data_IF_299897606865
#
_entry.id   IF_299897606865
#
_cell.length_a   1.000
_cell.length_b   1.000
_cell.length_c   1.000
_cell.angle_alpha   90.00
_cell.angle_beta   90.00
_cell.angle_gamma   90.00
#
_symmetry.space_group_name_H-M   'P 1'
#
loop_
_entity.id
_entity.type
_entity.pdbx_description
1 polymer ?
#
# COMPACT_ATOMS: atom_id res chain seq x y z
N UNK A 1 128.91 -1.93 14.85
CA UNK A 1 128.05 -3.00 13.80
C UNK A 1 126.80 -3.03 14.73
N UNK A 2 126.66 -2.82 15.70
CA UNK A 2 125.46 -3.43 16.41
C UNK A 2 123.72 -2.38 16.31
N UNK A 3 124.59 -1.33 16.14
CA UNK A 3 123.68 0.13 16.31
C UNK A 3 122.96 0.22 14.22
N UNK A 4 123.74 -0.48 13.27
CA UNK A 4 123.38 -0.71 12.42
C UNK A 4 122.10 -1.60 11.71
N UNK A 5 121.71 -2.58 12.96
CA UNK A 5 120.95 -3.95 12.47
C UNK A 5 119.66 -3.36 13.54
N UNK A 6 119.83 -2.44 14.42
CA UNK A 6 119.01 -2.31 15.33
C UNK A 6 117.66 -1.28 14.95
N UNK A 7 117.98 0.07 13.71
CA UNK A 7 117.37 0.48 13.38
C UNK A 7 116.96 0.36 12.16
N UNK A 8 116.89 -0.93 11.08
CA UNK A 8 115.88 -1.51 10.38
C UNK A 8 115.22 -2.19 11.01
N UNK A 9 115.50 -3.23 12.21
CA UNK A 9 114.49 -4.17 12.74
C UNK A 9 113.55 -3.11 13.32
N UNK A 10 113.50 -2.28 14.21
CA UNK A 10 112.48 -1.17 14.86
C UNK A 10 111.40 -0.62 13.46
N UNK A 11 112.19 -0.52 12.28
CA UNK A 11 111.08 0.27 11.27
C UNK A 11 110.26 -0.77 10.96
N UNK A 12 110.72 -2.50 10.77
CA UNK A 12 109.96 -3.46 10.53
C UNK A 12 108.88 -3.74 11.23
N UNK A 13 108.69 -3.86 12.56
CA UNK A 13 108.14 -3.84 13.70
C UNK A 13 107.24 -2.81 13.72
N UNK A 14 107.36 -1.31 13.42
CA UNK A 14 106.49 -0.65 13.15
C UNK A 14 105.34 -0.68 12.30
N UNK A 15 106.13 -1.20 10.77
CA UNK A 15 105.26 -1.65 9.89
C UNK A 15 104.44 -3.01 10.06
N UNK A 16 104.14 -3.66 10.66
CA UNK A 16 103.93 -5.27 11.26
C UNK A 16 102.80 -4.71 12.52
N UNK A 17 103.22 -3.61 13.18
CA UNK A 17 101.78 -3.07 14.39
C UNK A 17 101.10 -2.67 13.36
N UNK A 18 101.42 -1.88 12.55
CA UNK A 18 100.61 -0.53 11.51
C UNK A 18 99.44 -1.68 10.88
N UNK A 19 100.33 -2.73 10.22
CA UNK A 19 99.56 -3.65 9.50
C UNK A 19 98.26 -3.94 10.68
N UNK A 20 98.53 -4.74 11.63
CA UNK A 20 97.61 -5.05 12.67
C UNK A 20 96.41 -4.53 12.80
N UNK A 21 97.10 -3.02 13.14
CA UNK A 21 95.67 -2.10 13.51
C UNK A 21 95.26 -1.79 12.28
N UNK A 22 95.42 -1.61 10.95
CA UNK A 22 94.68 -1.45 10.04
C UNK A 22 93.68 -2.80 9.99
N UNK A 23 94.21 -3.97 9.83
CA UNK A 23 93.16 -5.46 9.73
C UNK A 23 92.36 -5.34 10.84
N UNK A 24 92.85 -5.14 12.16
CA UNK A 24 91.99 -4.84 12.91
C UNK A 24 90.69 -4.02 12.95
N UNK A 25 91.23 -2.89 12.43
CA UNK A 25 90.02 -1.46 12.13
C UNK A 25 88.88 -1.83 11.21
N UNK A 26 89.92 -2.55 10.00
CA UNK A 26 88.41 -3.25 9.00
C UNK A 26 87.89 -4.13 9.11
N UNK A 27 88.06 -5.10 10.20
CA UNK A 27 86.96 -6.33 10.67
C UNK A 27 86.03 -5.44 12.09
N UNK A 28 86.18 -4.78 12.36
CA UNK A 28 85.96 -3.71 13.61
C UNK A 28 84.64 -2.70 12.62
N UNK A 29 85.30 -2.06 11.00
CA UNK A 29 84.06 -2.00 10.26
C UNK A 29 83.17 -2.73 9.58
N UNK A 30 83.46 -3.87 9.31
CA UNK A 30 82.74 -4.95 9.21
C UNK A 30 81.74 -5.33 9.84
N UNK A 31 82.34 -5.96 11.11
CA UNK A 31 81.21 -6.04 12.33
C UNK A 31 80.33 -5.37 12.24
N UNK A 32 80.75 -3.69 12.47
CA UNK A 32 79.58 -2.64 12.52
C UNK A 32 78.89 -2.48 11.30
N UNK A 33 79.24 -2.58 10.06
CA UNK A 33 78.04 -2.76 8.92
C UNK A 33 77.42 -4.02 9.06
N UNK A 34 77.80 -5.01 9.59
CA UNK A 34 76.51 -6.43 9.60
C UNK A 34 75.85 -5.59 10.68
N UNK A 35 76.42 -5.62 11.79
CA UNK A 35 75.42 -5.16 12.80
C UNK A 35 74.17 -4.02 12.44
N UNK A 36 74.97 -2.92 11.71
CA UNK A 36 73.63 -2.00 10.94
C UNK A 36 72.78 -2.29 10.29
N UNK A 37 73.11 -3.79 9.51
CA UNK A 37 72.80 -4.01 8.64
C UNK A 37 71.40 -5.20 8.98
N UNK A 38 72.47 -6.28 9.96
CA UNK A 38 70.98 -6.90 10.68
C UNK A 38 69.78 -5.88 11.27
N UNK A 39 70.36 -5.52 12.18
CA UNK A 39 69.47 -4.05 12.75
C UNK A 39 68.35 -3.26 12.09
N UNK A 40 68.83 -3.04 10.90
CA UNK A 40 67.74 -2.13 9.59
C UNK A 40 66.63 -3.24 9.28
N UNK A 41 67.38 -4.66 9.03
CA UNK A 41 66.65 -5.30 8.77
C UNK A 41 65.75 -6.24 9.68
N UNK A 42 66.12 -6.09 10.72
CA UNK A 42 65.05 -6.63 12.43
C UNK A 42 63.79 -5.19 12.56
N UNK A 43 64.21 -4.42 11.95
CA UNK A 43 63.26 -3.37 12.40
C UNK A 43 62.27 -3.23 11.12
N UNK A 44 62.78 -3.04 9.87
CA UNK A 44 61.66 -2.95 8.96
C UNK A 44 60.81 -5.08 8.91
N UNK A 45 61.50 -5.65 9.14
CA UNK A 45 60.50 -6.89 9.33
C UNK A 45 59.59 -6.41 10.54
N UNK A 46 60.17 -5.91 11.77
CA UNK A 46 58.71 -5.81 13.36
C UNK A 46 58.09 -4.82 12.68
N UNK A 47 58.19 -3.88 11.55
CA UNK A 47 57.18 -2.98 10.93
C UNK A 47 56.57 -2.96 10.00
N UNK A 48 56.75 -4.40 9.37
CA UNK A 48 55.71 -5.29 8.38
C UNK A 48 55.26 -6.33 8.48
N UNK A 49 55.53 -6.61 10.26
CA UNK A 49 54.75 -7.38 10.87
C UNK A 49 53.68 -6.53 12.29
N UNK A 50 54.44 -5.57 12.12
CA UNK A 50 53.01 -4.92 13.05
C UNK A 50 51.99 -4.28 12.35
N UNK A 51 52.18 -3.93 10.64
CA UNK A 51 51.44 -3.32 9.48
C UNK A 51 50.53 -4.83 9.54
N UNK A 52 51.05 -6.00 9.21
CA UNK A 52 50.29 -7.23 9.16
C UNK A 52 49.48 -7.49 10.49
N UNK A 53 49.50 -7.21 11.40
CA UNK A 53 49.04 -7.56 12.83
C UNK A 53 47.78 -6.45 13.14
N UNK A 54 47.87 -5.53 12.48
CA UNK A 54 46.94 -4.17 12.00
C UNK A 54 46.01 -4.69 11.58
N UNK A 55 46.16 -5.12 10.40
CA UNK A 55 45.67 -5.50 9.11
C UNK A 55 44.37 -6.24 9.12
N UNK A 56 45.46 -7.57 10.40
CA UNK A 56 44.42 -8.45 10.49
C UNK A 56 43.53 -8.10 11.69
N UNK A 57 43.77 -7.26 12.76
CA UNK A 57 42.75 -6.98 13.96
C UNK A 57 41.69 -5.53 13.23
N UNK A 58 42.01 -5.24 12.31
CA UNK A 58 40.44 -4.19 11.24
C UNK A 58 40.18 -5.16 10.63
N UNK A 59 40.26 -5.89 10.16
CA UNK A 59 39.82 -7.31 9.08
C UNK A 59 38.71 -8.13 10.29
N UNK A 60 39.49 -8.34 11.08
CA UNK A 60 38.70 -8.76 12.15
C UNK A 60 37.15 -8.05 12.64
N UNK A 61 37.92 -6.92 13.19
CA UNK A 61 36.88 -5.33 13.59
C UNK A 61 35.69 -5.53 12.43
N UNK A 62 36.13 -5.77 11.26
CA UNK A 62 35.09 -5.58 9.77
C UNK A 62 34.61 -6.52 9.95
N UNK A 63 35.02 -7.98 9.73
CA UNK A 63 33.84 -9.13 9.77
C UNK A 63 32.93 -9.28 11.10
N UNK A 64 33.48 -8.62 12.33
CA UNK A 64 32.65 -9.00 13.64
C UNK A 64 31.49 -7.99 13.20
N UNK A 65 31.66 -6.46 12.84
CA UNK A 65 30.06 -5.81 12.01
C UNK A 65 29.84 -6.10 11.41
N UNK A 66 29.98 -6.56 10.37
CA UNK A 66 29.52 -7.37 9.34
C UNK A 66 28.59 -8.23 9.44
N UNK A 67 29.28 -9.38 10.64
CA UNK A 67 28.03 -10.39 11.01
C UNK A 67 27.19 -9.72 11.86
N UNK A 68 27.27 -8.29 12.50
CA UNK A 68 26.55 -8.46 13.66
C UNK A 68 25.31 -7.57 12.78
N UNK A 69 25.47 -6.47 11.43
CA UNK A 69 24.73 -6.20 10.85
C UNK A 69 24.06 -7.09 10.30
N UNK A 70 24.61 -8.52 9.87
CA UNK A 70 23.40 -9.56 9.10
C UNK A 70 22.85 -10.14 9.71
N UNK A 71 23.08 -10.20 11.21
CA UNK A 71 22.07 -10.67 11.85
C UNK A 71 21.18 -9.64 12.82
N UNK A 72 21.52 -8.19 12.40
CA UNK A 72 20.27 -7.46 12.54
C UNK A 72 19.11 -7.72 11.61
N UNK A 73 19.90 -7.57 9.93
CA UNK A 73 19.17 -8.02 8.86
C UNK A 73 18.09 -9.30 8.55
N UNK A 74 18.75 -10.07 9.55
CA UNK A 74 18.13 -11.64 9.09
C UNK A 74 17.02 -11.49 10.18
N UNK A 75 16.98 -10.85 11.59
CA UNK A 75 16.15 -10.72 12.74
C UNK A 75 14.92 -9.45 11.83
N UNK A 76 15.33 -8.75 11.03
CA UNK A 76 14.11 -8.09 10.62
C UNK A 76 13.38 -8.69 9.20
N UNK A 77 14.68 -9.83 8.10
CA UNK A 77 13.73 -10.60 7.40
C UNK A 77 12.79 -11.33 7.73
N UNK A 78 12.52 -12.30 8.88
CA UNK A 78 11.23 -12.85 9.27
C UNK A 78 10.10 -11.82 9.37
N UNK A 79 9.76 -10.99 10.24
CA UNK A 79 8.76 -10.14 10.21
C UNK A 79 8.24 -9.64 8.98
N UNK A 80 9.61 -9.28 8.04
CA UNK A 80 9.20 -8.46 7.32
C UNK A 80 8.52 -9.29 5.63
N UNK A 81 9.29 -10.54 5.90
CA UNK A 81 8.50 -12.34 4.89
C UNK A 81 6.73 -12.73 5.72
N UNK A 82 6.71 -12.65 6.92
CA UNK A 82 5.42 -12.73 7.72
C UNK A 82 4.49 -11.99 7.69
N UNK A 83 4.80 -10.77 7.29
CA UNK A 83 4.27 -9.33 6.66
C UNK A 83 3.26 -9.32 5.66
N UNK A 84 4.41 -9.73 4.43
CA UNK A 84 4.32 -9.74 3.18
C UNK A 84 3.10 -11.05 3.09
N UNK A 85 4.01 -12.03 3.26
CA UNK A 85 2.52 -12.87 3.06
C UNK A 85 1.38 -13.04 3.60
N UNK A 86 1.42 -12.35 4.88
CA UNK A 86 0.15 -11.97 5.13
C UNK A 86 -0.41 -10.82 4.55
N UNK A 87 -0.37 -9.38 4.23
CA UNK A 87 -0.35 -8.93 3.26
C UNK A 87 -1.19 -9.95 2.29
N UNK A 88 -0.31 -10.41 1.56
CA UNK A 88 -0.66 -10.87 0.25
C UNK A 88 -1.83 -11.85 0.16
N UNK A 89 -2.29 -12.42 1.18
CA UNK A 89 -3.41 -13.32 1.05
C UNK A 89 -4.56 -12.44 1.44
N UNK A 90 -4.17 -11.22 2.44
CA UNK A 90 -5.16 -10.56 2.77
C UNK A 90 -5.78 -9.79 1.29
N UNK A 91 -5.01 -9.49 0.04
CA UNK A 91 -5.01 -9.28 -0.99
C UNK A 91 -5.76 -9.70 -1.58
N UNK A 92 -5.57 -11.31 -1.59
CA UNK A 92 -6.31 -12.28 -2.13
C UNK A 92 -7.61 -12.54 -2.11
N UNK A 93 -7.58 -12.39 -0.51
CA UNK A 93 -9.44 -12.87 -0.12
C UNK A 93 -9.99 -11.38 -0.16
N UNK A 94 -9.79 -9.91 -0.69
CA UNK A 94 -10.18 -8.66 -1.05
C UNK A 94 -10.50 -9.27 -2.41
N UNK A 95 -9.78 -9.65 -3.45
CA UNK A 95 -10.05 -9.76 -4.25
C UNK A 95 -11.35 -10.74 -4.99
N UNK A 96 -11.29 -11.57 -4.15
CA UNK A 96 -12.33 -12.86 -4.20
C UNK A 96 -14.05 -12.18 -3.07
N UNK A 97 -13.85 -11.31 -2.59
CA UNK A 97 -14.75 -10.77 -2.15
C UNK A 97 -15.00 -9.57 -3.02
N UNK A 98 -14.31 -9.22 -3.50
CA UNK A 98 -14.47 -8.23 -4.91
C UNK A 98 -15.41 -8.59 -6.27
N UNK A 99 -14.85 -10.20 -6.43
CA UNK A 99 -15.63 -10.98 -7.47
C UNK A 99 -17.03 -11.62 -7.22
N UNK A 100 -16.86 -12.02 -5.67
CA UNK A 100 -18.59 -12.38 -4.99
C UNK A 100 -19.36 -10.79 -4.96
N UNK A 101 -19.21 -9.88 -4.49
CA UNK A 101 -20.02 -8.69 -4.51
C UNK A 101 -20.33 -8.62 -5.83
N UNK A 102 -19.11 -8.55 -7.06
CA UNK A 102 -19.57 -8.21 -8.69
C UNK A 102 -20.98 -9.20 -9.19
N UNK A 103 -20.31 -10.50 -8.98
CA UNK A 103 -21.55 -11.29 -9.85
C UNK A 103 -22.88 -11.14 -8.67
N UNK A 104 -22.93 -10.76 -7.46
CA UNK A 104 -24.17 -10.39 -7.04
C UNK A 104 -24.77 -9.14 -7.35
N UNK A 105 -23.90 -8.02 -7.41
CA UNK A 105 -24.01 -6.83 -8.02
C UNK A 105 -25.02 -6.95 -9.74
N UNK A 106 -24.18 -7.95 -10.28
CA UNK A 106 -24.60 -8.15 -11.83
C UNK A 106 -25.81 -8.77 -12.22
N UNK A 107 -26.24 -9.84 -10.69
CA UNK A 107 -27.31 -10.43 -10.73
C UNK A 107 -28.46 -9.63 -10.28
N UNK A 108 -28.47 -9.00 -9.33
CA UNK A 108 -29.16 -8.12 -8.82
C UNK A 108 -30.07 -7.14 -10.00
N UNK A 109 -29.08 -6.51 -10.85
CA UNK A 109 -28.93 -5.61 -11.83
C UNK A 109 -30.22 -6.28 -12.93
N UNK A 110 -29.83 -7.59 -13.35
CA UNK A 110 -30.84 -8.42 -13.99
C UNK A 110 -31.97 -8.60 -13.50
N UNK A 111 -31.74 -9.05 -11.70
CA UNK A 111 -32.99 -9.26 -11.63
C UNK A 111 -34.11 -7.71 -11.30
N UNK A 112 -33.44 -6.63 -11.17
CA UNK A 112 -34.05 -5.56 -11.34
C UNK A 112 -34.68 -4.88 -12.53
N UNK A 113 -33.87 -5.45 -13.60
CA UNK A 113 -34.19 -4.92 -14.94
C UNK A 113 -35.46 -5.66 -15.54
N UNK A 114 -35.39 -7.05 -14.82
CA UNK A 114 -36.91 -8.28 -15.55
C UNK A 114 -38.02 -7.48 -14.65
N UNK A 115 -37.90 -7.43 -13.44
CA UNK A 115 -39.10 -7.12 -12.13
C UNK A 115 -39.33 -5.54 -12.87
N UNK A 116 -38.73 -4.66 -13.62
CA UNK A 116 -38.74 -3.07 -14.06
C UNK A 116 -39.80 -3.55 -15.33
N UNK A 117 -39.09 -4.65 -16.14
CA UNK A 117 -40.06 -5.11 -17.19
C UNK A 117 -41.25 -5.25 -17.33
N UNK A 118 -41.43 -6.27 -16.30
CA UNK A 118 -42.71 -6.94 -15.69
C UNK A 118 -43.86 -6.16 -15.46
N UNK A 119 -43.15 -4.83 -14.35
CA UNK A 119 -43.73 -3.68 -13.67
C UNK A 119 -44.67 -2.91 -14.87
N UNK A 120 -43.90 -2.27 -16.00
CA UNK A 120 -43.94 -1.59 -16.74
C UNK A 120 -45.65 -2.36 -17.93
N UNK A 121 -45.09 -3.61 -17.97
CA UNK A 121 -46.32 -4.79 -18.81
C UNK A 121 -47.50 -4.44 -17.90
N UNK A 122 -47.63 -4.87 -16.47
CA UNK A 122 -48.63 -4.50 -15.92
C UNK A 122 -49.44 -3.35 -15.93
N UNK A 123 -48.69 -2.49 -15.63
CA UNK A 123 -49.04 -1.20 -15.61
C UNK A 123 -49.58 -0.91 -16.56
N UNK A 124 -48.94 -0.99 -18.08
CA UNK A 124 -49.85 -0.93 -19.48
C UNK A 124 -51.21 -2.08 -19.65
N UNK A 125 -51.06 -3.03 -18.76
CA UNK A 125 -52.17 -3.55 -19.21
C UNK A 125 -53.46 -3.12 -17.87
N UNK A 126 -52.81 -2.80 -16.82
CA UNK A 126 -53.83 -1.97 -15.71
C UNK A 126 -54.84 -0.39 -16.51
N UNK A 127 -53.40 -0.25 -17.34
CA UNK A 127 -54.09 1.12 -17.90
C UNK A 127 -55.25 0.99 -19.49
N UNK A 128 -54.88 0.17 -19.70
CA UNK A 128 -55.88 -0.21 -20.68
C UNK A 128 -57.20 -1.20 -20.10
N UNK A 129 -56.90 -1.90 -19.37
CA UNK A 129 -58.07 -2.01 -18.64
C UNK A 129 -58.86 -1.30 -17.69
N UNK A 130 -58.57 0.23 -17.00
CA UNK A 130 -58.86 1.57 -16.88
C UNK A 130 -60.02 2.30 -17.89
N UNK A 131 -59.05 2.08 -19.40
CA UNK A 131 -59.65 2.74 -20.14
C UNK A 131 -60.78 1.85 -20.88
N UNK A 132 -60.68 0.28 -20.91
CA UNK A 132 -61.82 -0.08 -21.15
C UNK A 132 -63.12 -0.15 -20.62
N UNK A 133 -62.54 -0.28 -18.61
CA UNK A 133 -63.78 -0.31 -18.06
C UNK A 133 -64.24 1.52 -17.84
N UNK A 134 -63.27 2.55 -18.16
CA UNK A 134 -64.08 3.53 -18.73
C UNK A 134 -65.38 3.72 -19.49
N UNK A 135 -64.84 2.86 -20.42
CA UNK A 135 -65.89 3.12 -22.19
C UNK A 135 -66.92 1.90 -21.37
N UNK A 136 -67.02 1.09 -21.20
CA UNK A 136 -67.91 -0.06 -20.66
C UNK A 136 -68.90 0.88 -19.23
N UNK A 137 -68.22 1.86 -18.57
CA UNK A 137 -69.20 2.49 -17.92
C UNK A 137 -69.74 3.87 -18.46
N UNK A 138 -69.62 4.23 -19.82
CA UNK A 138 -69.84 5.09 -20.46
C UNK A 138 -71.09 4.30 -21.31
N UNK A 139 -70.50 3.54 -22.05
CA UNK A 139 -71.87 2.82 -22.84
C UNK A 139 -72.98 2.05 -22.11
N UNK A 140 -73.90 2.61 -21.87
CA UNK A 140 -75.15 1.95 -21.41
C UNK A 140 -75.54 1.15 -21.10
N UNK A 141 -75.63 0.30 -20.38
CA UNK A 141 -75.31 -1.09 -20.10
C UNK A 141 -76.82 -1.73 -20.85
N UNK A 142 -76.76 -3.11 -21.61
CA UNK A 142 -78.12 -3.02 -22.43
C UNK A 142 -79.20 -3.78 -21.13
N UNK A 143 -78.65 -3.74 -19.95
CA UNK A 143 -79.71 -3.97 -19.12
C UNK A 143 -80.50 -2.83 -18.61
N UNK A 144 -79.59 -1.82 -18.76
CA UNK A 144 -80.40 -0.57 -18.56
C UNK A 144 -81.72 0.01 -19.44
N UNK A 145 -82.08 -0.44 -21.30
CA UNK A 145 -82.92 -0.47 -21.54
C UNK A 145 -84.23 -1.36 -21.28
N UNK A 146 -83.93 -2.12 -20.62
CA UNK A 146 -84.97 -2.95 -19.84
C UNK A 146 -85.87 -2.40 -18.50
N UNK A 147 -85.07 -1.49 -17.91
CA UNK A 147 -85.39 -1.28 -16.61
C UNK A 147 -86.22 0.18 -16.72
N UNK A 148 -87.47 0.09 -16.02
CA UNK A 148 -88.27 1.69 -16.29
C UNK A 148 -88.14 2.40 -15.99
N UNK A 149 -87.90 3.81 -16.59
CA UNK A 149 -87.03 5.12 -16.16
C UNK A 149 -87.52 5.79 -14.68
N UNK A 150 -88.80 5.44 -13.91
CA UNK A 150 -89.19 5.54 -12.52
C UNK A 150 -89.19 4.81 -11.72
N UNK A 151 -88.19 4.11 -11.55
CA UNK A 151 -87.54 3.16 -10.58
C UNK A 151 -86.23 3.69 -9.99
N UNK A 152 -86.08 3.50 -9.04
CA UNK A 152 -84.60 3.70 -8.18
C UNK A 152 -83.75 3.18 -9.07
N UNK A 153 -83.78 2.20 -9.94
CA UNK A 153 -82.90 1.16 -10.51
C UNK A 153 -82.42 1.67 -11.66
N UNK A 154 -83.20 2.85 -11.86
CA UNK A 154 -82.96 3.77 -13.35
C UNK A 154 -82.32 4.83 -13.45
N UNK A 155 -81.73 4.96 -12.15
CA UNK A 155 -80.92 6.16 -11.22
C UNK A 155 -79.35 5.54 -11.83
N UNK A 156 -79.45 4.29 -11.78
CA UNK A 156 -77.95 3.36 -11.34
C UNK A 156 -77.84 3.05 -12.83
N UNK A 157 -78.51 3.33 -14.05
CA UNK A 157 -78.29 3.22 -15.41
C UNK A 157 -77.90 4.97 -16.05
N UNK A 158 -77.21 5.66 -15.49
CA UNK A 158 -76.45 6.89 -15.96
C UNK A 158 -77.84 7.67 -16.78
N UNK A 159 -78.68 7.58 -16.56
CA UNK A 159 -80.47 8.79 -16.71
C UNK A 159 -80.00 10.14 -15.79
N UNK A 160 -79.11 11.04 -16.63
CA UNK A 160 -78.62 12.07 -15.55
C UNK A 160 -80.50 12.43 -15.85
N UNK A 161 -81.31 12.39 -14.45
CA UNK A 161 -82.22 12.99 -14.04
C UNK A 161 -82.11 14.49 -14.18
N UNK A 162 -82.53 15.66 -15.55
CA UNK A 162 -81.96 17.09 -15.34
C UNK A 162 -82.83 17.03 -13.55
N UNK A 163 -81.83 17.04 -12.80
CA UNK A 163 -82.18 17.72 -11.43
C UNK A 163 -82.29 19.40 -11.68
N UNK A 164 -83.43 19.65 -11.71
CA UNK A 164 -84.26 20.64 -11.52
C UNK A 164 -84.11 20.15 -10.45
N UNK A 165 -82.57 21.40 -9.71
CA UNK A 165 -82.51 21.37 -8.31
C UNK A 165 -82.73 23.29 -8.39
N UNK A 166 -83.57 23.83 -8.18
CA UNK A 166 -83.54 25.18 -7.29
C UNK A 166 -84.25 25.03 -5.99
N UNK A 167 -82.97 24.35 -5.17
CA UNK A 167 -82.91 25.59 -3.89
C UNK A 167 -81.89 25.63 -3.03
N UNK A 168 -80.84 26.01 -3.46
CA UNK A 168 -79.67 26.32 -2.35
C UNK A 168 -80.35 27.65 -1.31
N UNK A 169 -80.33 27.68 -0.05
CA UNK A 169 -78.56 27.29 0.36
C UNK A 169 -78.83 26.73 2.05
N UNK A 170 -77.29 26.47 2.50
CA UNK A 170 -76.74 26.38 3.59
C UNK A 170 -76.56 25.41 4.45
N UNK A 171 -75.01 25.04 4.45
CA UNK A 171 -73.76 25.90 4.74
C UNK A 171 -72.88 24.30 5.70
N UNK A 172 -71.89 24.09 5.54
CA UNK A 172 -70.70 23.70 6.37
C UNK A 172 -71.07 22.53 6.60
N UNK A 173 -70.15 21.44 5.72
CA UNK A 173 -69.75 19.84 6.30
C UNK A 173 -68.79 20.05 6.74
N UNK A 174 -68.08 18.85 8.13
CA UNK A 174 -66.52 18.69 7.44
C UNK A 174 -65.50 19.36 8.34
N UNK A 175 -65.24 19.37 9.28
CA UNK A 175 -64.05 18.99 10.25
C UNK A 175 -63.59 18.22 9.71
N UNK A 176 -62.23 18.00 8.83
CA UNK A 176 -61.44 16.76 8.23
C UNK A 176 -60.18 17.22 8.65
N UNK A 177 -59.55 16.00 9.43
CA UNK A 177 -58.12 15.86 10.19
C UNK A 177 -57.62 15.00 8.98
N UNK A 178 -56.31 14.84 8.13
CA UNK A 178 -55.43 15.48 8.24
C UNK A 178 -54.54 15.60 6.91
N UNK A 179 -53.52 16.19 6.14
CA UNK A 179 -52.15 15.76 6.27
C UNK A 179 -51.20 17.33 6.21
N UNK A 180 -50.01 17.03 7.83
CA UNK A 180 -49.17 17.96 7.02
C UNK A 180 -48.19 17.90 6.28
N UNK A 181 -48.15 18.43 5.15
CA UNK A 181 -46.57 18.69 4.26
C UNK A 181 -46.64 20.19 4.29
N UNK A 182 -45.28 20.55 4.69
CA UNK A 182 -43.88 21.65 4.19
C UNK A 182 -42.90 21.93 5.16
N UNK A 183 -41.90 21.33 4.66
CA UNK A 183 -40.95 21.90 3.32
C UNK A 183 -40.38 23.13 4.54
N UNK A 184 -39.33 22.67 4.49
CA UNK A 184 -37.86 23.62 4.55
C UNK A 184 -36.55 23.37 3.70
N UNK A 185 -36.52 24.14 2.93
CA UNK A 185 -35.38 23.72 1.60
C UNK A 185 -34.85 25.22 1.40
N UNK A 186 -33.90 25.65 2.05
CA UNK A 186 -33.06 26.62 1.57
C UNK A 186 -31.87 27.04 2.42
N UNK A 187 -30.69 26.78 1.74
CA UNK A 187 -29.15 27.02 1.80
C UNK A 187 -28.00 26.16 0.87
N UNK A 188 -27.92 26.57 -0.53
CA UNK A 188 -26.58 26.30 -1.01
C UNK A 188 -25.31 27.10 -0.60
N UNK A 189 -24.59 26.95 -0.95
CA UNK A 189 -23.65 27.68 -1.58
C UNK A 189 -22.72 28.96 -0.58
N UNK A 190 -21.37 28.09 -0.25
CA UNK A 190 -20.33 29.06 0.25
C UNK A 190 -18.94 28.40 -0.47
N UNK A 191 -18.55 28.38 -1.05
CA UNK A 191 -16.81 28.45 -1.65
C UNK A 191 -17.31 29.41 -3.00
N UNK A 192 -15.97 30.51 -2.30
CA UNK A 192 -15.64 31.39 -3.18
C UNK A 192 -13.56 31.16 -3.01
#
# INVERSE_FOLDING_TARGET
MKVQVFLPATIIMSVLIMVLIKVRRDEAQETLKRATFVDIKLRVSDDVLREYAGEKAELKQDIDTAKDQYKETDKDMKPIQEAADKARLEAEKCAEEQKSMKDELDKLETEHTNLKAEFDKENESFKAELEALKKQLQEKSPVCAFVKTKSDAGKLCGEEVKEVKEEEPKKDESKQEAPAESADAKAAAASK
#
